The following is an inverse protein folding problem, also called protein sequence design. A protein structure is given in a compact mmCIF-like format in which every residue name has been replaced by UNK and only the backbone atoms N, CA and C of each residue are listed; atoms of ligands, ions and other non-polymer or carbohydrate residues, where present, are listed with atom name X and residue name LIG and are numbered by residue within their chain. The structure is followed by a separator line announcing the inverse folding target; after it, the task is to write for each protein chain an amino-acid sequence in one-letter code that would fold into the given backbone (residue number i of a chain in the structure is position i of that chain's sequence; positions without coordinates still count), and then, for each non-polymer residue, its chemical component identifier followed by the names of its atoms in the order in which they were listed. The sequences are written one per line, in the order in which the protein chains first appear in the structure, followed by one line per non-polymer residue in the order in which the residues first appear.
data_IF_932003259059
#
_entry.id   IF_932003259059
#
_cell.length_a   1.000
_cell.length_b   1.000
_cell.length_c   1.000
_cell.angle_alpha   90.00
_cell.angle_beta   90.00
_cell.angle_gamma   90.00
#
_symmetry.space_group_name_H-M   'P 1'
#
loop_
_entity.id
_entity.type
_entity.pdbx_description
1 polymer ?
#
# COMPACT_ATOMS: atom_id res chain seq x y z
N UNK A 1 -1.37 28.49 -26.31
CA UNK A 1 -1.91 27.24 -26.85
C UNK A 1 -1.80 26.18 -25.45
N UNK A 2 -3.14 25.96 -24.55
CA UNK A 2 -3.73 25.31 -24.05
C UNK A 2 -3.74 24.12 -24.51
N UNK A 3 -3.09 23.00 -24.18
CA UNK A 3 -3.48 21.46 -24.97
C UNK A 3 -5.32 21.38 -24.92
N UNK A 4 -5.24 21.12 -25.78
CA UNK A 4 -7.35 20.98 -25.94
C UNK A 4 -7.58 19.39 -25.04
N UNK A 5 -8.21 19.91 -23.78
CA UNK A 5 -8.83 18.55 -23.21
C UNK A 5 -9.38 17.12 -23.41
N UNK A 6 -9.65 17.26 -24.48
CA UNK A 6 -10.19 16.02 -25.10
C UNK A 6 -8.61 14.86 -25.38
N UNK A 7 -7.65 15.77 -26.00
CA UNK A 7 -6.08 15.20 -26.04
C UNK A 7 -5.69 14.95 -24.56
N UNK A 8 -5.89 15.41 -23.17
CA UNK A 8 -5.38 15.03 -22.28
C UNK A 8 -6.61 13.80 -21.69
N UNK A 9 -7.35 13.94 -22.17
CA UNK A 9 -8.52 12.95 -21.37
C UNK A 9 -8.20 11.36 -22.37
N UNK A 10 -7.67 11.04 -23.51
CA UNK A 10 -7.04 10.28 -24.54
C UNK A 10 -5.80 9.52 -24.23
N UNK A 11 -5.07 10.31 -23.40
CA UNK A 11 -3.75 10.17 -23.06
C UNK A 11 -4.12 9.13 -21.28
N UNK A 12 -4.64 9.91 -20.98
CA UNK A 12 -5.36 9.38 -19.08
C UNK A 12 -6.05 7.93 -19.44
N UNK A 13 -6.91 7.91 -20.49
CA UNK A 13 -7.39 6.41 -21.24
C UNK A 13 -6.55 5.79 -20.92
N UNK A 14 -5.81 5.99 -22.38
CA UNK A 14 -4.67 5.07 -22.99
C UNK A 14 -3.91 4.96 -21.70
N UNK A 15 -3.03 5.46 -20.43
CA UNK A 15 -2.40 5.40 -19.80
C UNK A 15 -2.79 4.33 -18.57
N UNK A 16 -3.96 4.48 -18.54
CA UNK A 16 -4.90 3.61 -17.83
C UNK A 16 -5.41 2.09 -18.36
N UNK A 17 -5.25 2.20 -19.45
CA UNK A 17 -5.30 0.63 -20.20
C UNK A 17 -4.35 0.38 -20.03
N UNK A 18 -2.84 0.87 -20.13
CA UNK A 18 -1.60 -0.02 -20.32
C UNK A 18 -1.39 -0.15 -18.89
N UNK A 19 -1.67 -0.09 -17.72
CA UNK A 19 -1.56 0.10 -16.46
C UNK A 19 -2.77 -1.23 -16.24
N UNK A 20 -3.70 -1.34 -16.67
CA UNK A 20 -4.67 -2.77 -16.05
C UNK A 20 -3.97 -3.72 -16.96
N UNK A 21 -3.42 -3.82 -18.18
CA UNK A 21 -2.91 -4.88 -19.08
C UNK A 21 -2.13 -5.66 -18.21
N UNK A 22 -0.97 -4.57 -17.80
CA UNK A 22 0.00 -5.06 -17.00
C UNK A 22 -0.18 -5.51 -15.68
N UNK A 23 -1.54 -5.14 -14.75
CA UNK A 23 -1.98 -5.72 -13.93
C UNK A 23 -2.19 -6.78 -14.19
N UNK A 24 -3.22 -7.07 -15.03
CA UNK A 24 -3.94 -8.40 -15.18
C UNK A 24 -2.77 -9.60 -15.89
N UNK A 25 -1.84 -9.21 -16.57
CA UNK A 25 -0.61 -10.10 -17.82
C UNK A 25 0.40 -9.96 -16.72
N UNK A 26 0.54 -9.20 -15.65
CA UNK A 26 2.06 -9.24 -15.50
C UNK A 26 3.11 -8.59 -16.41
N UNK A 27 2.75 -8.07 -18.35
CA UNK A 27 3.61 -8.10 -18.92
C UNK A 27 2.77 -6.62 -19.56
N UNK A 28 4.29 -6.27 -20.37
CA UNK A 28 3.44 -4.91 -21.17
C UNK A 28 2.89 -5.48 -22.53
N UNK A 29 2.12 -4.74 -23.31
CA UNK A 29 1.15 -5.09 -23.80
C UNK A 29 1.85 -5.35 -25.59
N UNK A 30 2.96 -4.32 -25.66
CA UNK A 30 3.65 -3.80 -27.02
C UNK A 30 5.12 -4.70 -26.94
N UNK A 31 5.48 -5.50 -28.03
CA UNK A 31 6.88 -5.67 -28.27
C UNK A 31 7.84 -4.67 -28.22
N UNK A 32 7.22 -3.46 -28.46
CA UNK A 32 8.51 -1.87 -28.67
C UNK A 32 8.03 -1.20 -27.11
N UNK A 33 8.84 -0.77 -26.29
CA UNK A 33 8.37 -0.16 -24.99
C UNK A 33 8.06 1.28 -25.58
N UNK A 34 9.07 1.92 -26.34
CA UNK A 34 8.99 3.62 -27.31
C UNK A 34 8.11 3.63 -27.76
N UNK A 35 7.31 5.14 -27.97
CA UNK A 35 6.65 5.55 -29.17
C UNK A 35 7.37 5.79 -30.07
N UNK A 36 6.92 5.86 -31.45
CA UNK A 36 5.74 5.27 -32.22
C UNK A 36 5.57 3.93 -31.89
N UNK A 37 4.31 3.72 -30.85
CA UNK A 37 3.87 1.84 -31.04
C UNK A 37 3.33 1.98 -32.27
N UNK A 38 3.67 0.76 -32.88
CA UNK A 38 2.95 0.40 -34.38
C UNK A 38 2.26 -0.90 -34.50
N UNK A 39 2.70 -1.55 -33.53
CA UNK A 39 2.53 -3.33 -33.10
C UNK A 39 1.10 -3.19 -32.70
N UNK A 40 0.50 -4.23 -32.87
CA UNK A 40 -1.00 -4.78 -32.09
C UNK A 40 -0.50 -4.55 -30.82
N UNK A 41 -1.11 -4.57 -29.30
CA UNK A 41 -1.05 -5.17 -28.20
C UNK A 41 -1.52 -6.58 -28.50
N UNK A 42 -0.07 -6.99 -27.39
CA UNK A 42 -0.73 -8.72 -27.04
C UNK A 42 -1.93 -9.23 -26.97
N UNK A 43 -2.52 -10.23 -27.24
CA UNK A 43 -3.49 -10.75 -26.87
C UNK A 43 -3.56 -11.01 -25.09
N UNK A 44 -4.03 -10.60 -24.31
CA UNK A 44 -3.99 -10.61 -22.63
C UNK A 44 -4.22 -12.25 -22.32
N UNK A 45 -5.02 -12.69 -23.54
CA UNK A 45 -5.29 -14.69 -22.92
C UNK A 45 -4.33 -15.54 -23.11
N UNK A 46 -3.07 -15.40 -24.28
CA UNK A 46 -2.05 -15.77 -24.29
C UNK A 46 -0.92 -16.09 -22.89
N UNK A 47 -1.38 -15.21 -21.53
CA UNK A 47 -0.72 -15.15 -20.50
C UNK A 47 -1.15 -16.13 -19.42
N UNK A 48 -0.49 -16.64 -18.43
CA UNK A 48 -0.94 -17.14 -17.42
C UNK A 48 -1.74 -16.53 -16.49
N UNK A 49 -2.97 -17.22 -16.35
CA UNK A 49 -4.07 -17.02 -15.78
C UNK A 49 -5.22 -16.09 -16.55
N UNK A 50 -4.38 -15.93 -17.24
CA UNK A 50 -5.99 -14.97 -18.46
C UNK A 50 -6.37 -15.13 -19.53
N UNK A 51 -6.48 -16.97 -19.75
CA UNK A 51 -7.38 -17.22 -20.54
C UNK A 51 -8.78 -17.41 -20.74
N UNK A 52 -9.40 -17.29 -19.19
CA UNK A 52 -10.96 -17.44 -19.13
C UNK A 52 -11.35 -15.93 -19.04
N UNK A 53 -10.51 -14.97 -19.23
CA UNK A 53 -11.02 -13.26 -19.55
C UNK A 53 -12.39 -13.29 -20.22
N UNK A 54 -13.04 -12.73 -20.62
CA UNK A 54 -14.43 -12.81 -21.49
C UNK A 54 -13.86 -11.77 -22.43
N UNK A 55 -14.21 -12.20 -23.87
CA UNK A 55 -13.54 -11.15 -25.21
C UNK A 55 -14.46 -10.28 -24.86
N UNK A 56 -15.85 -9.34 -24.27
CA UNK A 56 -15.56 -8.20 -24.12
C UNK A 56 -14.88 -7.68 -23.83
N UNK A 57 -14.14 -8.16 -22.47
CA UNK A 57 -13.27 -7.14 -21.55
C UNK A 57 -11.75 -7.19 -21.91
N UNK A 58 -11.11 -8.22 -22.82
CA UNK A 58 -10.29 -7.95 -23.68
C UNK A 58 -10.58 -7.42 -24.99
N UNK A 59 -11.63 -6.33 -25.48
CA UNK A 59 -12.42 -5.82 -26.39
C UNK A 59 -11.95 -4.39 -25.73
N UNK A 60 -12.64 -3.99 -24.51
CA UNK A 60 -11.97 -2.94 -24.31
C UNK A 60 -11.14 -2.65 -23.61
N UNK A 61 -10.25 -3.64 -23.10
CA UNK A 61 -8.55 -3.49 -22.91
C UNK A 61 -7.84 -3.42 -24.11
N UNK A 62 -8.17 -3.78 -25.09
CA UNK A 62 -7.38 -3.64 -26.41
C UNK A 62 -7.90 -2.17 -27.14
N UNK A 63 -8.72 -1.99 -26.93
CA UNK A 63 -9.11 -0.78 -27.65
C UNK A 63 -9.00 0.47 -26.57
N UNK A 64 -9.01 0.34 -25.46
CA UNK A 64 -8.26 1.87 -24.12
C UNK A 64 -6.36 1.86 -24.86
N UNK A 65 -6.05 0.66 -25.44
CA UNK A 65 -4.52 0.74 -25.71
C UNK A 65 -4.10 0.46 -26.95
N UNK A 66 -5.26 1.06 -28.11
CA UNK A 66 -4.96 0.82 -29.43
C UNK A 66 -3.64 1.54 -30.08
N UNK A 67 -3.25 1.38 -31.23
CA UNK A 67 -2.03 1.92 -31.10
C UNK A 67 -2.50 3.69 -32.07
N UNK A 68 -2.95 3.42 -32.56
CA UNK A 68 -3.71 4.93 -33.37
C UNK A 68 -4.86 5.17 -32.68
N UNK A 69 -4.95 6.73 -31.92
CA UNK A 69 -5.30 7.87 -31.31
C UNK A 69 -7.10 6.94 -31.68
N UNK A 70 -7.27 7.36 -33.05
CA UNK A 70 -8.69 7.09 -33.42
C UNK A 70 -9.51 5.82 -33.22
N UNK A 71 -8.82 4.75 -32.96
CA UNK A 71 -9.51 3.99 -32.57
C UNK A 71 -9.72 3.24 -31.14
N UNK A 72 -9.02 4.49 -30.14
CA UNK A 72 -9.32 4.37 -28.99
C UNK A 72 -10.76 4.76 -28.20
N UNK A 73 -11.22 4.60 -27.34
CA UNK A 73 -11.97 5.46 -26.47
C UNK A 73 -11.89 7.09 -26.85
N UNK A 74 -12.61 7.67 -26.77
CA UNK A 74 -13.17 9.45 -26.85
C UNK A 74 -13.67 9.87 -25.89
N UNK A 75 -13.88 9.20 -25.13
CA UNK A 75 -14.05 9.73 -23.73
C UNK A 75 -14.11 8.88 -22.38
N UNK A 76 -14.30 9.22 -21.06
CA UNK A 76 -14.67 8.24 -20.32
C UNK A 76 -15.76 8.01 -20.16
N UNK A 77 -17.02 8.20 -20.45
CA UNK A 77 -18.21 8.11 -20.72
C UNK A 77 -18.60 6.85 -21.64
N UNK A 78 -17.69 6.85 -22.87
CA UNK A 78 -17.94 5.81 -24.25
C UNK A 78 -17.34 4.20 -22.87
N UNK A 79 -15.89 4.74 -22.63
CA UNK A 79 -15.36 3.40 -21.92
C UNK A 79 -16.72 3.24 -20.90
N UNK A 80 -17.03 3.79 -20.17
CA UNK A 80 -18.17 2.99 -18.69
C UNK A 80 -19.29 3.31 -19.69
N UNK A 81 -19.72 2.99 -20.71
CA UNK A 81 -21.05 2.79 -21.20
C UNK A 81 -20.73 1.38 -21.67
N UNK A 82 -19.42 0.68 -22.24
CA UNK A 82 -18.87 -0.12 -22.54
C UNK A 82 -18.76 -1.27 -21.80
N UNK A 83 -18.12 -0.86 -20.56
CA UNK A 83 -17.80 -1.73 -19.25
C UNK A 83 -19.51 -1.85 -18.95
N UNK A 84 -20.49 -1.41 -19.44
CA UNK A 84 -21.54 -1.54 -18.39
C UNK A 84 -22.39 -2.56 -19.22
N UNK A 85 -21.88 -2.61 -20.67
CA UNK A 85 -22.17 -3.96 -21.33
C UNK A 85 -21.06 -5.55 -21.41
N UNK A 86 -19.79 -5.31 -20.83
CA UNK A 86 -19.34 -6.22 -20.35
C UNK A 86 -20.00 -7.32 -19.20
N UNK A 87 -20.71 -8.57 -19.68
CA UNK A 87 -21.02 -9.36 -18.79
C UNK A 87 -20.38 -9.62 -17.71
N UNK A 88 -20.40 -8.99 -15.82
CA UNK A 88 -19.42 -9.23 -14.77
C UNK A 88 -19.80 -10.90 -15.17
N UNK A 89 -18.23 -11.69 -14.86
CA UNK A 89 -17.72 -12.65 -14.81
C UNK A 89 -18.41 -12.24 -13.16
N UNK A 90 -19.63 -13.41 -12.59
CA UNK A 90 -19.40 -13.42 -11.17
C UNK A 90 -18.05 -14.49 -10.90
N UNK A 91 -16.89 -14.41 -10.83
CA UNK A 91 -16.12 -15.20 -9.98
C UNK A 91 -17.13 -15.48 -8.72
N UNK A 92 -17.25 -16.64 -9.02
CA UNK A 92 -17.68 -17.47 -7.41
C UNK A 92 -16.74 -17.69 -6.66
N UNK A 93 -16.69 -16.40 -5.96
CA UNK A 93 -15.73 -16.43 -4.77
C UNK A 93 -16.45 -17.55 -4.28
N UNK A 94 -16.11 -18.87 -4.35
CA UNK A 94 -16.38 -20.02 -3.47
C UNK A 94 -15.91 -19.42 -1.88
N UNK A 95 -16.43 -19.59 -0.99
CA UNK A 95 -16.20 -18.92 0.42
C UNK A 95 -15.52 -19.75 1.03
N UNK A 96 -14.15 -20.48 0.99
CA UNK A 96 -13.36 -20.65 1.78
C UNK A 96 -13.25 -19.95 2.49
N UNK A 97 -13.23 -20.61 3.84
CA UNK A 97 -13.37 -20.10 5.44
C UNK A 97 -11.77 -19.43 5.51
N UNK A 98 -12.13 -17.83 5.13
CA UNK A 98 -11.26 -16.95 5.61
C UNK A 98 -11.01 -16.96 6.73
N UNK A 99 -10.05 -17.12 7.41
CA UNK A 99 -9.42 -17.68 9.20
C UNK A 99 -9.81 -16.47 9.89
N UNK A 100 -10.81 -16.78 10.80
CA UNK A 100 -11.19 -15.35 11.84
C UNK A 100 -10.49 -14.45 11.66
N UNK A 101 -10.51 -13.48 10.72
CA UNK A 101 -10.20 -11.91 11.11
C UNK A 101 -10.32 -11.17 12.84
N UNK A 102 -10.05 -10.39 12.76
CA UNK A 102 -10.38 -9.30 14.02
C UNK A 102 -11.93 -9.10 14.05
N UNK A 103 -12.93 -9.39 15.13
CA UNK A 103 -13.98 -9.27 14.89
C UNK A 103 -14.41 -7.31 14.53
N UNK A 104 -15.37 -8.02 13.36
CA UNK A 104 -15.76 -6.30 12.89
C UNK A 104 -15.92 -5.64 13.49
N UNK A 105 -16.24 -4.49 13.70
CA UNK A 105 -16.29 -3.31 14.93
C UNK A 105 -17.75 -3.23 14.51
N UNK A 106 -18.66 -3.49 14.91
CA UNK A 106 -20.46 -3.39 15.44
C UNK A 106 -20.75 -2.00 15.07
N UNK A 107 -20.02 -1.13 15.63
CA UNK A 107 -20.14 0.25 15.76
C UNK A 107 -19.13 0.88 14.86
N UNK A 108 -19.02 1.58 13.95
CA UNK A 108 -17.99 2.19 12.97
C UNK A 108 -18.85 3.70 13.54
N UNK A 109 -18.29 4.37 14.53
CA UNK A 109 -17.84 5.70 15.31
C UNK A 109 -17.85 6.84 13.80
N UNK A 110 -18.62 6.86 12.80
CA UNK A 110 -18.91 8.07 11.93
C UNK A 110 -19.67 9.14 12.15
N UNK A 111 -19.62 10.23 12.01
CA UNK A 111 -20.68 11.49 11.56
C UNK A 111 -20.86 10.96 9.97
N UNK A 112 -22.09 10.94 9.78
CA UNK A 112 -22.71 10.71 8.28
C UNK A 112 -23.00 12.22 8.43
N UNK A 113 -22.60 12.95 7.03
CA UNK A 113 -22.52 13.74 6.54
C UNK A 113 -24.00 14.11 6.27
N UNK A 114 -24.64 13.01 5.87
CA UNK A 114 -26.39 12.85 6.41
C UNK A 114 -27.16 12.17 7.35
N UNK A 115 -27.98 12.62 8.07
CA UNK A 115 -28.28 11.45 9.15
C UNK A 115 -28.84 10.11 8.52
N UNK A 116 -28.90 9.61 7.28
CA UNK A 116 -29.26 8.51 6.88
C UNK A 116 -28.43 7.73 5.68
N UNK A 117 -26.47 7.96 5.91
CA UNK A 117 -26.03 7.45 5.30
C UNK A 117 -25.44 6.73 5.62
N UNK A 118 -24.76 5.41 4.56
CA UNK A 118 -23.84 4.50 5.52
C UNK A 118 -22.94 4.94 5.88
N UNK A 119 -22.32 5.40 7.14
CA UNK A 119 -20.68 5.91 7.20
C UNK A 119 -19.76 5.09 6.26
N UNK A 120 -19.99 3.65 6.11
CA UNK A 120 -18.57 2.66 5.18
C UNK A 120 -18.59 3.70 3.74
N UNK A 121 -19.61 3.72 3.38
CA UNK A 121 -20.01 4.15 1.88
C UNK A 121 -19.23 5.86 2.11
N UNK A 122 -19.76 6.49 2.73
CA UNK A 122 -19.41 7.79 3.46
C UNK A 122 -17.55 8.09 3.11
N UNK A 123 -16.96 7.33 3.84
CA UNK A 123 -15.86 7.32 4.13
C UNK A 123 -15.10 6.65 2.77
N UNK A 124 -15.80 5.95 2.02
CA UNK A 124 -14.73 5.31 0.78
C UNK A 124 -15.36 6.36 -0.23
N UNK A 125 -15.86 7.30 -0.27
CA UNK A 125 -16.32 8.67 -0.84
C UNK A 125 -15.46 9.44 -0.55
N UNK A 126 -14.54 9.63 0.53
CA UNK A 126 -13.69 10.32 1.27
C UNK A 126 -12.10 9.92 0.62
N UNK A 127 -12.00 8.82 0.07
CA UNK A 127 -10.62 7.94 -0.45
C UNK A 127 -9.87 8.69 -1.12
N UNK A 128 -10.60 9.61 -1.91
CA UNK A 128 -9.71 10.18 -3.28
C UNK A 128 -8.50 11.15 -2.99
N UNK A 129 -7.42 11.28 -3.70
CA UNK A 129 -6.33 12.24 -3.41
C UNK A 129 -6.54 13.40 -3.20
N UNK A 130 -7.38 14.22 -3.72
CA UNK A 130 -7.74 15.64 -3.15
C UNK A 130 -8.59 15.85 -1.89
N UNK A 131 -8.90 14.62 -1.71
CA UNK A 131 -10.07 15.09 -0.50
C UNK A 131 -9.36 15.56 0.94
N UNK A 132 -9.67 16.40 1.90
CA UNK A 132 -9.14 16.68 3.13
C UNK A 132 -8.81 16.14 3.42
N UNK A 133 -9.80 15.31 3.70
CA UNK A 133 -9.74 14.02 4.97
C UNK A 133 -8.68 13.14 4.50
N UNK A 134 -8.10 12.78 3.41
CA UNK A 134 -7.07 12.06 2.82
C UNK A 134 -5.71 12.62 2.95
N UNK A 135 -5.71 14.10 2.81
CA UNK A 135 -4.53 14.88 2.96
C UNK A 135 -4.40 15.43 4.36
N UNK A 136 -5.33 15.25 5.20
CA UNK A 136 -5.39 15.74 6.85
C UNK A 136 -4.40 14.69 7.62
N UNK A 137 -3.40 14.44 7.05
CA UNK A 137 -2.47 13.61 7.76
C UNK A 137 -3.19 12.47 8.55
N UNK A 138 -4.10 11.84 8.21
CA UNK A 138 -4.55 10.63 9.54
C UNK A 138 -3.40 10.02 9.13
N UNK A 139 -2.45 9.77 10.00
CA UNK A 139 -1.55 9.34 10.09
C UNK A 139 -2.02 7.87 10.62
N UNK A 140 -2.07 6.89 10.28
CA UNK A 140 -2.72 5.88 10.74
C UNK A 140 -3.64 4.60 10.05
N UNK A 141 -4.57 4.00 10.78
CA UNK A 141 -5.87 3.14 11.04
C UNK A 141 -6.18 3.88 11.88
N UNK A 142 -7.47 4.54 10.88
CA UNK A 142 -8.28 4.95 11.21
C UNK A 142 -9.76 3.53 12.23
N UNK A 143 -10.78 4.24 12.06
CA UNK A 143 -11.87 2.95 12.29
C UNK A 143 -12.03 2.13 11.63
N UNK A 144 -12.37 2.82 10.13
CA UNK A 144 -12.65 1.55 8.75
C UNK A 144 -11.44 1.10 8.46
N UNK A 145 -9.91 2.00 8.54
CA UNK A 145 -8.54 1.32 8.42
C UNK A 145 -8.37 0.14 8.87
N UNK A 146 -8.79 0.21 10.30
CA UNK A 146 -8.70 -0.88 11.30
C UNK A 146 -9.80 -2.28 10.88
N UNK A 147 -11.23 -1.69 11.09
CA UNK A 147 -12.12 -2.58 10.48
C UNK A 147 -11.54 -3.47 9.26
N UNK A 148 -11.33 -2.58 7.51
CA UNK A 148 -10.77 -3.52 6.66
C UNK A 148 -9.49 -3.92 6.48
N UNK A 149 -8.74 -3.50 7.56
CA UNK A 149 -7.03 -4.03 7.50
C UNK A 149 -7.01 -5.41 7.25
N UNK A 150 -5.63 -5.87 6.16
CA UNK A 150 -5.79 -7.47 5.53
C UNK A 150 -4.34 -7.57 6.32
N UNK A 151 -4.14 -8.58 7.27
CA UNK A 151 -2.98 -8.94 7.61
C UNK A 151 -2.34 -9.57 6.59
N UNK A 152 -0.93 -8.86 6.28
CA UNK A 152 0.16 -9.19 5.35
C UNK A 152 1.34 -10.29 5.67
N UNK A 153 2.34 -10.95 4.78
CA UNK A 153 3.17 -10.97 5.34
C UNK A 153 4.44 -10.30 6.47
N UNK A 154 4.20 -9.02 6.56
CA UNK A 154 4.40 -8.14 7.62
C UNK A 154 3.84 -8.34 8.88
N UNK A 155 2.57 -9.45 8.74
CA UNK A 155 2.19 -9.78 10.02
C UNK A 155 2.37 -11.11 10.48
N UNK A 156 2.83 -11.57 9.60
CA UNK A 156 3.09 -12.99 9.75
C UNK A 156 4.57 -13.50 9.96
N UNK A 157 5.28 -12.77 8.96
CA UNK A 157 6.67 -13.30 9.53
C UNK A 157 7.42 -11.79 10.13
N UNK A 158 6.92 -10.58 10.08
CA UNK A 158 7.79 -9.46 10.27
C UNK A 158 7.44 -9.81 12.05
N UNK A 159 6.34 -9.69 12.18
CA UNK A 159 5.76 -9.15 14.10
C UNK A 159 6.13 -10.18 14.59
N UNK A 160 6.54 -11.75 14.52
CA UNK A 160 6.92 -12.75 15.05
C UNK A 160 8.60 -12.48 15.68
N UNK A 161 9.31 -12.01 14.53
CA UNK A 161 10.57 -11.54 14.39
C UNK A 161 10.95 -10.73 15.40
N UNK A 162 9.82 -9.22 15.59
CA UNK A 162 10.09 -8.27 16.01
C UNK A 162 9.70 -8.66 17.92
N UNK A 163 8.64 -9.83 18.27
CA UNK A 163 8.82 -10.06 19.67
C UNK A 163 9.60 -10.82 20.08
N UNK A 164 10.75 -11.32 19.07
CA UNK A 164 11.87 -12.13 19.71
C UNK A 164 12.77 -11.24 19.59
N UNK A 165 12.93 -9.92 19.17
CA UNK A 165 13.77 -9.21 19.69
C UNK A 165 15.18 -9.59 18.27
N UNK A 166 14.85 -9.99 17.49
CA UNK A 166 15.89 -10.33 16.18
C UNK A 166 16.01 -8.99 15.49
N UNK A 167 15.44 -7.84 15.21
CA UNK A 167 16.19 -6.71 14.85
C UNK A 167 16.26 -5.61 16.03
N UNK A 168 17.39 -4.50 15.81
CA UNK A 168 17.61 -3.50 16.52
C UNK A 168 16.74 -2.36 15.65
N UNK A 169 16.87 -2.51 14.37
CA UNK A 169 16.28 -1.46 13.64
C UNK A 169 15.39 -1.90 11.91
N UNK A 170 14.25 -1.41 12.01
CA UNK A 170 13.42 -2.33 11.06
C UNK A 170 12.91 -0.95 10.25
N UNK A 171 13.48 -1.01 8.70
CA UNK A 171 12.70 0.32 7.69
C UNK A 171 12.11 -0.41 7.21
N UNK A 172 10.27 0.27 7.10
CA UNK A 172 9.75 -0.28 6.03
C UNK A 172 9.30 0.84 5.20
N UNK A 173 10.26 0.53 3.64
CA UNK A 173 9.80 1.65 2.79
C UNK A 173 9.06 1.36 1.78
N UNK A 174 7.99 2.20 1.05
CA UNK A 174 7.30 2.25 0.02
C UNK A 174 6.84 3.45 -0.33
N UNK A 175 5.69 3.53 -1.10
CA UNK A 175 4.92 4.64 -1.58
C UNK A 175 3.90 5.01 -0.56
N UNK A 176 2.98 6.45 -0.80
CA UNK A 176 1.99 6.62 0.15
C UNK A 176 0.45 5.84 -0.25
N UNK A 177 0.54 4.85 0.95
CA UNK A 177 -0.83 3.76 0.64
C UNK A 177 -0.46 2.70 1.01
N UNK A 178 0.75 2.33 0.80
CA UNK A 178 1.24 1.03 0.73
C UNK A 178 1.46 0.22 2.18
N UNK A 179 0.43 0.92 3.04
CA UNK A 179 0.52 0.34 4.22
C UNK A 179 1.45 0.33 5.28
N UNK A 180 2.45 1.09 5.24
CA UNK A 180 3.77 1.11 5.66
C UNK A 180 3.66 1.53 7.38
N UNK A 181 2.67 2.97 7.61
CA UNK A 181 2.35 3.30 9.17
C UNK A 181 1.32 2.21 9.46
N UNK A 182 0.62 1.73 8.64
CA UNK A 182 -0.97 0.55 9.27
C UNK A 182 -0.08 -0.38 10.04
N UNK A 183 0.71 -0.97 9.30
CA UNK A 183 1.28 -2.20 9.98
C UNK A 183 2.04 -1.99 11.62
N UNK A 184 2.79 -0.60 11.30
CA UNK A 184 3.87 -0.10 12.82
C UNK A 184 2.33 -0.24 13.69
N UNK A 185 1.16 0.53 13.61
CA UNK A 185 0.17 0.93 14.06
C UNK A 185 -1.10 -0.64 14.77
N UNK A 186 -0.83 -1.75 14.03
CA UNK A 186 -0.84 -2.60 14.00
C UNK A 186 -0.19 -3.93 14.97
N UNK A 187 0.91 -3.00 14.87
CA UNK A 187 2.12 -4.04 15.99
C UNK A 187 1.89 -3.30 17.54
N UNK A 188 1.66 -2.10 17.09
CA UNK A 188 1.46 -0.95 18.58
C UNK A 188 0.09 -1.15 19.56
N UNK A 189 -1.19 -1.84 18.29
CA UNK A 189 -2.10 -2.45 18.47
C UNK A 189 -2.10 -3.78 19.86
N UNK A 190 -1.43 -4.49 19.11
CA UNK A 190 -0.86 -5.71 19.05
C UNK A 190 -0.24 -5.75 20.42
N UNK A 191 0.68 -5.24 20.72
CA UNK A 191 1.20 -5.26 22.25
C UNK A 191 0.58 -4.31 23.23
N UNK A 192 -0.36 -3.68 23.03
CA UNK A 192 -1.42 -3.08 23.64
C UNK A 192 -2.47 -4.25 24.24
N UNK A 193 -2.62 -4.77 23.29
CA UNK A 193 -3.24 -5.91 23.47
C UNK A 193 -2.82 -7.37 24.67
N UNK A 194 -1.32 -7.31 24.64
CA UNK A 194 -0.21 -7.84 25.34
C UNK A 194 0.12 -7.01 26.99
N UNK A 195 -0.60 -6.13 27.12
CA UNK A 195 -0.58 -5.16 28.16
C UNK A 195 0.68 -4.42 28.41
N UNK A 196 1.05 -3.81 27.21
CA UNK A 196 2.02 -2.56 26.72
C UNK A 196 1.38 -1.24 26.77
N UNK A 197 2.02 -0.41 27.54
CA UNK A 197 1.59 0.93 27.92
C UNK A 197 2.61 1.50 26.71
N UNK A 198 1.55 2.01 25.39
CA UNK A 198 1.84 3.31 24.32
C UNK A 198 2.13 4.22 24.84
N UNK A 199 3.46 4.84 24.45
CA UNK A 199 2.84 6.47 24.40
C UNK A 199 3.53 7.09 23.30
N UNK A 200 1.99 7.68 23.05
CA UNK A 200 2.25 8.48 21.29
C UNK A 200 2.52 9.95 21.53
N UNK A 201 3.41 9.72 20.57
CA UNK A 201 3.87 11.18 20.10
C UNK A 201 3.21 11.63 19.04
N UNK A 202 3.30 12.93 18.39
CA UNK A 202 2.86 13.22 17.13
C UNK A 202 3.08 12.53 15.80
N UNK A 203 4.51 11.89 16.52
CA UNK A 203 4.77 10.92 14.55
C UNK A 203 5.37 9.47 15.28
N UNK A 204 5.08 9.13 16.05
CA UNK A 204 5.57 7.60 16.40
C UNK A 204 5.20 7.04 18.05
N UNK A 205 5.51 6.64 18.22
CA UNK A 205 4.85 5.77 19.68
C UNK A 205 7.05 5.57 20.47
N UNK A 206 6.47 5.34 21.56
CA UNK A 206 7.65 4.36 22.61
C UNK A 206 7.02 3.04 23.27
N UNK A 207 7.18 2.01 23.95
CA UNK A 207 6.57 1.51 24.51
C UNK A 207 7.61 0.33 24.71
N UNK A 208 6.94 -0.47 25.60
CA UNK A 208 7.76 -1.57 26.51
C UNK A 208 6.83 -2.87 25.93
N UNK A 209 7.35 -3.92 26.18
CA UNK A 209 6.90 -5.43 25.30
C UNK A 209 7.80 -6.59 25.88
N UNK A 210 7.21 -7.11 27.29
CA UNK A 210 8.44 -7.96 27.51
C UNK A 210 9.72 -7.75 27.85
N UNK A 211 9.90 -6.74 28.50
CA UNK A 211 11.73 -6.40 28.78
C UNK A 211 12.06 -5.51 27.56
N UNK A 212 11.77 -5.37 26.09
CA UNK A 212 11.97 -5.16 24.95
C UNK A 212 11.23 -4.02 25.00
N UNK A 213 12.43 -2.66 24.28
CA UNK A 213 12.17 -1.45 23.82
C UNK A 213 11.69 -1.61 22.27
N UNK A 214 10.60 -0.73 21.98
CA UNK A 214 10.26 -0.68 20.77
C UNK A 214 9.79 1.16 20.57
N UNK A 215 10.61 1.93 19.72
CA UNK A 215 10.59 2.94 19.13
C UNK A 215 10.22 3.18 17.83
N UNK A 216 8.68 3.59 17.60
CA UNK A 216 8.38 3.85 15.98
C UNK A 216 8.43 5.45 15.76
N UNK A 217 8.55 5.28 14.17
CA UNK A 217 8.72 6.37 13.67
C UNK A 217 7.50 6.34 12.55
N UNK A 218 6.03 7.00 12.08
CA UNK A 218 5.38 7.10 11.65
C UNK A 218 5.14 7.25 10.10
N UNK A 219 6.42 8.14 9.69
CA UNK A 219 6.04 9.28 8.41
C UNK A 219 8.23 9.74 8.94
N UNK A 220 9.08 9.44 8.33
CA UNK A 220 10.19 9.30 8.48
C UNK A 220 10.14 10.63 6.84
N UNK A 221 9.67 10.92 6.54
CA UNK A 221 9.34 11.80 5.36
C UNK A 221 8.87 13.77 5.77
N UNK A 222 8.89 13.46 7.03
CA UNK A 222 8.13 14.72 7.32
C UNK A 222 8.78 15.67 8.69
N UNK A 223 8.33 17.16 8.53
CA UNK A 223 9.07 17.94 9.93
C UNK A 223 8.11 17.50 10.47
N UNK A 224 9.03 17.62 12.08
CA UNK A 224 8.52 17.81 13.62
C UNK A 224 8.16 18.83 14.28
N UNK A 225 7.35 19.47 14.01
CA UNK A 225 6.91 20.66 14.65
C UNK A 225 8.04 22.19 14.18
N UNK A 226 8.87 22.32 14.87
CA UNK A 226 10.46 22.94 14.21
C UNK A 226 11.44 22.64 13.81
N UNK A 227 11.41 21.00 14.31
CA UNK A 227 12.11 20.66 13.73
C UNK A 227 12.39 19.96 11.92
N UNK A 228 13.96 20.27 11.19
CA UNK A 228 13.37 19.70 9.95
C UNK A 228 13.62 18.34 9.78
N UNK A 229 13.40 17.97 8.80
CA UNK A 229 12.95 16.15 8.61
C UNK A 229 14.22 15.60 8.98
N UNK A 230 15.53 16.10 8.04
CA UNK A 230 17.04 15.29 8.24
C UNK A 230 17.64 15.65 9.81
N UNK A 231 16.99 16.75 10.96
CA UNK A 231 17.29 16.70 11.89
C UNK A 231 16.38 15.73 12.69
N UNK A 232 15.25 15.26 12.51
CA UNK A 232 14.68 14.00 12.55
C UNK A 232 15.02 12.74 12.52
N UNK A 233 15.30 12.34 11.46
CA UNK A 233 15.76 11.29 10.94
C UNK A 233 17.26 11.26 11.50
N UNK A 234 18.40 12.18 11.60
CA UNK A 234 19.32 11.95 12.29
C UNK A 234 19.50 11.42 14.10
N UNK A 235 18.68 12.12 14.36
CA UNK A 235 17.86 11.70 15.70
C UNK A 235 18.08 10.46 15.72
N UNK A 236 16.82 10.09 15.03
CA UNK A 236 16.34 9.09 14.79
C UNK A 236 17.51 7.45 14.41
N UNK A 237 17.96 7.56 13.43
CA UNK A 237 19.28 6.97 13.33
C UNK A 237 20.46 6.68 14.60
N UNK A 238 20.67 8.24 14.75
CA UNK A 238 21.78 8.29 15.90
C UNK A 238 22.76 7.12 16.38
N UNK A 239 21.79 6.33 17.06
CA UNK A 239 22.33 4.80 17.70
C UNK A 239 22.96 4.24 16.59
N UNK A 240 22.89 4.42 15.64
CA UNK A 240 23.22 3.57 13.98
C UNK A 240 24.68 3.93 13.74
N UNK A 241 24.84 4.82 14.06
CA UNK A 241 25.77 5.93 13.31
C UNK A 241 27.51 4.88 13.83
N UNK A 242 28.47 4.94 12.82
CA UNK A 242 29.82 4.74 12.67
C UNK A 242 29.71 3.40 11.49
N UNK A 243 30.60 3.07 11.89
CA UNK A 243 31.37 1.99 11.04
C UNK A 243 31.13 0.22 11.85
N UNK A 244 30.61 0.07 12.69
CA UNK A 244 30.23 -1.35 13.14
C UNK A 244 29.28 -1.05 13.99
N UNK A 245 29.06 -1.88 14.90
CA UNK A 245 27.35 -2.06 15.76
C UNK A 245 28.13 -2.42 17.25
N UNK A 246 28.62 -1.42 17.11
CA UNK A 246 29.72 -1.53 19.07
C UNK A 246 28.71 -0.72 19.67
N UNK A 247 28.10 0.28 18.84
CA UNK A 247 26.82 1.41 19.89
C UNK A 247 25.38 1.08 19.76
N UNK A 248 25.50 0.10 18.99
CA UNK A 248 23.72 -0.55 18.22
C UNK A 248 22.82 -0.62 19.80
N UNK A 249 21.60 -0.33 19.99
CA UNK A 249 21.15 -0.84 21.14
C UNK A 249 20.62 -1.81 21.62
N UNK A 250 20.73 -2.66 22.64
CA UNK A 250 20.24 -3.93 23.12
C UNK A 250 18.95 -3.60 23.75
N UNK A 251 18.17 -4.32 23.33
CA UNK A 251 16.99 -5.15 23.74
C UNK A 251 16.02 -3.90 23.45
N UNK A 252 16.40 -3.12 22.36
CA UNK A 252 15.46 -1.84 22.03
C UNK A 252 15.39 -2.35 20.16
N UNK A 253 14.52 -2.20 19.75
CA UNK A 253 14.04 -2.10 17.83
C UNK A 253 13.42 -0.79 17.80
N UNK A 254 14.30 0.55 16.89
CA UNK A 254 13.52 1.52 15.96
C UNK A 254 13.18 0.88 14.79
N UNK A 255 11.66 1.56 14.20
CA UNK A 255 11.06 0.65 13.44
C UNK A 255 10.29 2.07 12.62
N UNK A 256 10.92 2.33 11.35
CA UNK A 256 10.39 3.65 10.71
C UNK A 256 9.50 3.51 9.16
N UNK A 257 8.79 4.05 9.33
CA UNK A 257 7.83 4.02 7.50
C UNK A 257 8.61 5.31 6.85
N UNK A 258 9.09 5.44 5.58
CA UNK A 258 10.07 6.18 5.24
C UNK A 258 9.47 5.53 3.59
N UNK A 259 9.50 7.13 3.11
CA UNK A 259 9.55 6.86 1.30
C UNK A 259 10.73 6.11 0.84
N UNK A 260 10.61 5.76 0.04
CA UNK A 260 12.07 5.13 -0.60
C UNK A 260 13.15 6.29 -1.18
N UNK A 261 12.37 7.21 -1.96
CA UNK A 261 13.98 8.54 -2.21
C UNK A 261 13.69 9.30 -1.14
N UNK A 262 13.73 9.89 -0.13
CA UNK A 262 13.74 10.36 1.20
C UNK A 262 14.74 9.01 1.68
N UNK A 263 14.64 8.20 1.77
CA UNK A 263 15.00 7.41 2.50
C UNK A 263 16.85 7.25 2.39
N UNK A 264 16.87 7.15 0.39
CA UNK A 264 17.96 6.97 -0.26
C UNK A 264 18.86 8.60 -0.16
N UNK A 265 18.19 9.51 -0.22
CA UNK A 265 18.26 11.01 -0.24
C UNK A 265 19.40 11.57 1.03
N UNK A 266 18.67 11.05 2.45
CA UNK A 266 19.01 11.07 3.74
C UNK A 266 20.66 10.65 3.60
N UNK A 267 20.10 9.09 3.48
CA UNK A 267 21.68 7.99 3.65
C UNK A 267 22.82 8.47 2.64
N UNK A 268 22.68 9.42 1.17
CA UNK A 268 23.60 9.98 0.40
C UNK A 268 24.40 10.98 0.90
N UNK A 269 23.20 11.48 1.50
CA UNK A 269 23.56 13.56 2.08
C UNK A 269 24.62 13.03 3.61
N UNK A 270 24.57 11.64 4.46
CA UNK A 270 25.01 11.66 5.65
C UNK A 270 25.53 10.48 5.73
N UNK A 271 26.01 9.63 4.26
CA UNK A 271 27.07 8.17 4.70
C UNK A 271 27.76 8.86 5.53
N UNK A 272 28.92 9.64 5.29
CA UNK A 272 29.83 9.83 6.28
C UNK A 272 29.73 9.02 8.04
N UNK A 273 28.00 9.68 8.33
CA UNK A 273 27.60 9.50 9.55
C UNK A 273 27.48 8.12 9.93
N UNK A 274 26.83 7.58 8.81
CA UNK A 274 26.10 6.33 8.84
C UNK A 274 26.62 5.38 7.69
N UNK A 275 28.45 5.03 7.24
CA UNK A 275 28.56 4.17 6.28
C UNK A 275 28.11 2.95 6.29
N UNK A 276 28.07 2.19 7.58
CA UNK A 276 27.89 0.55 7.60
C UNK A 276 25.70 0.80 7.44
N UNK A 277 25.60 1.81 7.84
CA UNK A 277 23.80 1.57 7.72
C UNK A 277 23.54 2.17 5.97
N UNK A 278 24.20 3.17 5.86
CA UNK A 278 24.11 3.18 4.16
C UNK A 278 24.06 2.33 3.41
N UNK A 279 25.52 1.63 3.52
CA UNK A 279 25.32 0.39 3.20
C UNK A 279 23.97 -1.04 2.56
N UNK A 280 24.29 -1.23 4.39
CA UNK A 280 22.89 -2.13 4.59
C UNK A 280 21.58 -1.61 3.67
N UNK A 281 21.21 -0.33 3.70
CA UNK A 281 20.31 0.14 3.40
C UNK A 281 19.83 -0.13 1.65
N UNK A 282 21.20 0.21 1.15
CA UNK A 282 21.00 0.29 -0.65
C UNK A 282 21.07 -1.38 -0.85
N UNK A 283 21.49 -2.28 -0.10
CA UNK A 283 21.48 -3.47 -0.30
C UNK A 283 19.93 -3.88 0.37
N UNK A 284 19.43 -4.02 0.95
CA UNK A 284 18.34 -3.99 1.32
C UNK A 284 16.67 -3.74 0.59
N UNK A 285 17.17 -2.08 0.27
CA UNK A 285 16.49 -1.76 -1.66
C UNK A 285 16.33 -2.80 -2.04
N UNK A 286 17.40 -3.03 -2.66
CA UNK A 286 17.31 -4.48 -4.19
C UNK A 286 16.93 -5.75 -3.76
N UNK A 287 16.79 -5.93 -2.08
CA UNK A 287 15.82 -7.53 -1.77
C UNK A 287 17.21 -8.23 -1.57
N UNK A 288 18.32 -7.73 -1.18
CA UNK A 288 19.37 -8.71 -0.71
C UNK A 288 19.58 -9.14 0.71
N UNK A 289 19.72 -9.96 0.98
CA UNK A 289 20.02 -10.24 2.52
C UNK A 289 20.99 -9.25 3.30
N UNK A 290 20.39 -9.08 4.68
CA UNK A 290 21.10 -8.18 4.99
C UNK A 290 21.78 -9.09 6.78
N UNK A 291 22.57 -8.58 7.33
CA UNK A 291 23.50 -9.04 8.12
C UNK A 291 22.38 -8.84 9.37
N UNK A 292 22.56 -9.45 10.37
CA UNK A 292 21.59 -9.70 11.40
C UNK A 292 21.85 -8.36 12.38
N UNK A 293 20.26 -8.18 12.87
CA UNK A 293 19.62 -7.13 13.58
C UNK A 293 18.96 -5.86 12.42
N UNK A 294 19.05 -5.75 11.32
CA UNK A 294 18.73 -4.42 10.58
C UNK A 294 17.38 -5.45 9.56
N UNK A 295 16.39 -4.95 9.53
CA UNK A 295 15.50 -5.45 8.10
C UNK A 295 15.41 -3.89 7.77
N UNK A 296 15.07 -4.32 6.21
CA UNK A 296 14.66 -2.95 5.02
C UNK A 296 13.93 -3.87 4.10
N UNK A 297 12.90 -3.23 4.39
CA UNK A 297 11.61 -3.98 3.51
C UNK A 297 11.11 -2.66 2.60
N UNK A 298 11.49 -3.66 1.38
CA UNK A 298 10.98 -2.40 -0.12
C UNK A 298 9.77 -3.15 -0.41
N UNK A 299 8.32 -2.11 0.02
CA UNK A 299 7.25 -2.76 -0.25
C UNK A 299 6.34 -2.40 -1.87
N UNK A 300 7.78 -1.58 -2.57
CA UNK A 300 7.58 -1.47 -3.73
C UNK A 300 7.71 -2.32 -4.60
N UNK A 301 8.72 -3.36 -3.95
CA UNK A 301 8.40 -4.97 -5.00
C UNK A 301 7.80 -6.00 -4.43
N UNK A 302 6.76 -5.22 -3.80
CA UNK A 302 5.56 -6.19 -3.80
C UNK A 302 4.44 -6.19 -4.40
N UNK A 303 3.33 -7.24 -4.96
CA UNK A 303 2.83 -7.28 -6.09
C UNK A 303 1.38 -7.34 -4.73
N UNK A 304 0.47 -6.50 -5.07
CA UNK A 304 -0.81 -6.75 -4.24
C UNK A 304 -1.98 -7.85 -4.92
N UNK A 305 -1.38 -7.40 -5.84
CA UNK A 305 -2.20 -8.43 -6.87
C UNK A 305 -1.68 -10.17 -7.00
N UNK A 306 -0.99 -10.15 -7.10
CA UNK A 306 -0.25 -11.40 -7.29
C UNK A 306 -0.66 -12.72 -6.13
N UNK A 307 -0.94 -13.64 -6.35
CA UNK A 307 -1.03 -14.61 -5.37
C UNK A 307 0.65 -14.89 -4.42
N UNK A 308 0.89 -15.08 -3.28
CA UNK A 308 1.44 -15.06 -2.44
C UNK A 308 2.31 -16.57 -2.93
N UNK A 309 1.48 -17.77 -2.77
CA UNK A 309 1.63 -18.94 -3.09
C UNK A 309 0.61 -19.69 -3.75
N UNK A 310 0.56 -20.88 -4.24
CA UNK A 310 -0.44 -21.40 -4.80
C UNK A 310 -1.77 -21.54 -3.73
N UNK A 311 -2.95 -21.33 -4.12
CA UNK A 311 -3.76 -21.75 -3.47
C UNK A 311 -4.54 -20.37 -2.38
N UNK A 312 -3.57 -19.26 -2.16
CA UNK A 312 -3.77 -18.41 -1.54
C UNK A 312 -3.94 -17.08 -2.23
N UNK A 313 -5.43 -16.74 -1.67
CA UNK A 313 -5.72 -15.26 -1.65
C UNK A 313 -4.52 -13.87 -2.28
N UNK A 314 -4.84 -13.04 -3.07
CA UNK A 314 -3.98 -12.10 -3.03
C UNK A 314 -4.13 -11.00 -2.02
N UNK A 315 -3.50 -9.59 -1.89
CA UNK A 315 -3.82 -8.79 -0.50
C UNK A 315 -4.68 -7.97 -1.41
N UNK A 316 -5.26 -7.95 -2.37
CA UNK A 316 -6.52 -7.26 -3.17
C UNK A 316 -7.40 -8.10 -2.76
N UNK A 317 -7.58 -9.40 -3.41
CA UNK A 317 -8.77 -10.20 -3.10
C UNK A 317 -9.20 -10.11 -1.49
N UNK A 318 -8.41 -10.69 -0.70
CA UNK A 318 -8.50 -10.45 0.91
C UNK A 318 -9.24 -8.81 1.12
N UNK A 319 -8.20 -7.54 1.10
CA UNK A 319 -9.11 -6.31 0.77
C UNK A 319 -10.49 -6.44 0.21
N UNK A 320 -10.64 -7.07 -0.98
CA UNK A 320 -12.10 -7.03 -1.52
C UNK A 320 -13.29 -7.92 -1.21
N UNK A 321 -12.69 -8.91 -0.23
CA UNK A 321 -13.61 -9.64 0.12
C UNK A 321 -13.94 -8.95 1.31
N UNK A 322 -13.24 -8.62 2.53
CA UNK A 322 -13.32 -7.96 3.60
C UNK A 322 -14.12 -7.05 3.23
N UNK A 323 -13.93 -6.23 2.32
CA UNK A 323 -14.64 -4.49 2.30
C UNK A 323 -16.18 -5.20 1.75
N UNK A 324 -16.50 -6.13 1.05
CA UNK A 324 -17.70 -7.00 0.56
C UNK A 324 -18.63 -7.20 1.88
N UNK A 325 -18.06 -7.29 3.12
CA UNK A 325 -18.85 -8.29 4.19
C UNK A 325 -19.99 -7.32 4.53
N UNK A 326 -21.52 -8.02 4.65
CA UNK A 326 -22.79 -7.57 4.20
C UNK A 326 -22.88 -6.99 5.91
N UNK A 327 -21.87 -6.74 6.76
CA UNK A 327 -21.83 -5.59 7.79
C UNK A 327 -22.00 -4.31 7.59
N UNK A 328 -20.95 -3.54 6.60
CA UNK A 328 -20.44 -2.71 5.55
C UNK A 328 -21.89 -2.31 5.02
N UNK A 329 -22.74 -2.68 4.87
CA UNK A 329 -23.57 -2.57 3.60
C UNK A 329 -24.80 -2.45 4.06
N UNK A 330 -25.31 -3.06 5.16
CA UNK A 330 -26.64 -3.25 6.00
C UNK A 330 -27.13 -1.77 5.70
N UNK A 331 -26.47 -0.66 5.88
CA UNK A 331 -26.86 0.46 6.49
C UNK A 331 -27.59 1.16 4.68
N UNK A 332 -27.31 0.89 3.64
CA UNK A 332 -27.48 0.78 2.02
C UNK A 332 -29.01 0.32 1.71
N UNK A 333 -29.48 -0.38 2.71
CA UNK A 333 -31.50 -0.69 2.44
C UNK A 333 -32.42 0.99 2.73
N UNK A 334 -31.21 1.51 3.59
CA UNK A 334 -32.13 2.92 4.25
C UNK A 334 -31.62 4.45 3.92
N UNK A 335 -30.34 4.21 3.16
CA UNK A 335 -29.33 5.15 2.42
C UNK A 335 -29.89 5.93 1.89
N UNK A 336 -29.45 7.32 1.98
CA UNK A 336 -30.23 8.60 1.25
C UNK A 336 -29.00 9.13 0.38
N UNK A 337 -28.19 8.42 0.11
CA UNK A 337 -27.14 8.46 -1.10
C UNK A 337 -27.59 7.99 -2.18
#
# INVERSE_FOLDING_TARGET
NEPDASARMDRDLYALGISFYECLTGKYPFEEPTPPIKTQPKDPKQFKGCADLSSSLVNVLVKMIAPERKDRFSSAEELLTTLAEVKRYRSVLTTGEIGAGPKVVSKLDFEPTKPNANPFVTHLLTLYSQSQVSNAGTRGLDAIGKATYVPTYLDEKLRPALLKGEFQLVIISGNAGDGKTAFIQQFEAFAESKGAQIQRGVNGAVFQLKGHTYQSNYDGSQDEGDESNDAVLQKFFSPFAGNDKSGWLENQTRLIAINEGRLVDFFLEHENDFPLLAKQIQQGLVGAELEDGVAVINLNLRSVVAEPEEAQPSVLERLIARMSQQEYWKACEKCDL
#
